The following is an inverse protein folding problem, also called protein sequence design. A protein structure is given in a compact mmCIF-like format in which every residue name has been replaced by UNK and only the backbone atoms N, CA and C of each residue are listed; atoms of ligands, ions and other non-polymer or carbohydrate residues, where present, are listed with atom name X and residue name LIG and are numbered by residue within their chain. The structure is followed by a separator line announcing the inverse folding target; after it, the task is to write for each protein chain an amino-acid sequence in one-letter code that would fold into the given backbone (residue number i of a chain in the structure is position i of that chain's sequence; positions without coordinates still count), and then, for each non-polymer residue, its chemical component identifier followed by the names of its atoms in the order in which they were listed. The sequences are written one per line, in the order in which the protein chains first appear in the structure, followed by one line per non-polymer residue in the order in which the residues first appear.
data_IF_660199952179
#
_entry.id   IF_660199952179
#
_cell.length_a   1.000
_cell.length_b   1.000
_cell.length_c   1.000
_cell.angle_alpha   90.00
_cell.angle_beta   90.00
_cell.angle_gamma   90.00
#
_symmetry.space_group_name_H-M   'P 1'
#
loop_
_entity.id
_entity.type
_entity.pdbx_description
1 polymer ?
#
# COMPACT_ATOMS: atom_id res chain seq x y z
N UNK A 1 66.17 0.25 -7.62
CA UNK A 1 65.68 1.17 -7.53
C UNK A 1 64.32 1.39 -6.62
N UNK A 2 64.39 1.65 -5.18
CA UNK A 2 63.12 2.34 -5.14
C UNK A 2 62.48 3.72 -5.08
N UNK A 3 61.49 4.00 -5.85
CA UNK A 3 61.12 5.20 -6.39
C UNK A 3 60.37 6.14 -5.16
N UNK A 4 60.61 7.08 -4.37
CA UNK A 4 59.67 7.63 -3.77
C UNK A 4 58.71 8.54 -4.52
N UNK A 5 57.63 8.54 -4.69
CA UNK A 5 56.89 9.79 -4.55
C UNK A 5 55.45 9.65 -3.88
N UNK A 6 55.43 10.38 -2.65
CA UNK A 6 53.94 10.89 -2.28
C UNK A 6 53.07 11.50 -3.47
N UNK A 7 51.90 11.58 -3.09
CA UNK A 7 50.56 12.09 -2.94
C UNK A 7 49.57 12.04 -2.58
N UNK A 8 48.35 12.59 -1.64
CA UNK A 8 47.51 13.35 -1.68
C UNK A 8 46.25 11.69 -1.65
N UNK A 9 45.44 11.57 0.08
CA UNK A 9 44.59 11.20 0.33
C UNK A 9 43.40 12.42 -0.03
N UNK A 10 42.94 11.80 -1.54
CA UNK A 10 42.03 12.79 -2.22
C UNK A 10 40.36 11.75 -2.13
N UNK A 11 39.73 12.45 -1.47
CA UNK A 11 37.89 11.98 -1.82
C UNK A 11 37.68 11.72 -0.24
N UNK A 12 36.83 11.63 0.04
CA UNK A 12 35.30 11.79 0.09
C UNK A 12 35.15 12.24 0.97
N UNK A 13 34.16 13.18 -0.26
CA UNK A 13 32.61 14.22 0.09
C UNK A 13 31.63 13.81 0.85
N UNK A 14 30.82 14.35 0.81
CA UNK A 14 29.60 13.71 2.01
C UNK A 14 28.57 12.69 1.34
N UNK A 15 29.24 11.84 2.01
CA UNK A 15 28.76 10.11 1.88
C UNK A 15 26.95 10.13 2.27
N UNK A 16 26.17 9.73 1.37
CA UNK A 16 25.17 9.79 1.64
C UNK A 16 24.78 8.01 1.73
N UNK A 17 24.38 8.18 3.29
CA UNK A 17 24.17 6.83 3.34
C UNK A 17 22.76 5.78 3.26
N UNK A 18 21.89 6.18 2.68
CA UNK A 18 21.14 5.80 2.14
C UNK A 18 20.30 6.80 1.35
N UNK A 19 19.00 6.42 0.30
CA UNK A 19 18.49 7.26 -0.47
C UNK A 19 17.48 6.63 -0.28
N UNK A 20 16.50 6.71 0.35
CA UNK A 20 14.66 6.69 0.57
C UNK A 20 13.83 7.45 -0.58
N UNK A 21 13.40 6.37 -1.58
CA UNK A 21 12.14 7.08 -1.99
C UNK A 21 11.04 6.70 -1.54
N UNK A 22 10.01 8.08 -1.19
CA UNK A 22 8.92 7.98 -0.88
C UNK A 22 8.06 8.36 -1.86
N UNK A 23 7.00 7.15 -1.93
CA UNK A 23 5.83 7.23 -3.09
C UNK A 23 4.33 7.44 -2.15
N UNK A 24 3.80 8.62 -2.84
CA UNK A 24 2.59 8.79 -1.59
C UNK A 24 1.24 9.28 -2.53
N UNK A 25 0.52 8.10 -2.60
CA UNK A 25 -0.89 8.09 -3.05
C UNK A 25 -1.98 8.68 -2.25
N UNK A 26 -2.53 10.04 -2.72
CA UNK A 26 -3.74 10.32 -2.18
C UNK A 26 -5.08 10.12 -2.56
N UNK A 27 -5.60 10.08 -1.64
CA UNK A 27 -7.78 8.70 -2.00
C UNK A 27 -8.55 10.17 -1.36
N UNK A 28 -7.93 11.17 -1.16
CA UNK A 28 -9.33 12.15 -0.28
C UNK A 28 -9.95 12.49 -1.27
N UNK A 29 -10.17 12.53 -2.58
CA UNK A 29 -11.37 13.14 -3.85
C UNK A 29 -11.88 11.84 -3.72
N UNK A 30 -11.00 10.43 -3.80
CA UNK A 30 -11.92 9.53 -3.78
C UNK A 30 -12.82 9.05 -3.08
N UNK A 31 -12.77 9.45 -1.78
CA UNK A 31 -13.33 9.35 -0.77
C UNK A 31 -14.47 9.92 -0.94
N UNK A 32 -14.57 10.72 -1.22
CA UNK A 32 -15.97 12.05 -1.11
C UNK A 32 -17.16 11.35 -2.34
N UNK A 33 -16.57 10.80 -3.35
CA UNK A 33 -17.52 10.28 -4.61
C UNK A 33 -18.03 9.21 -3.95
N UNK A 34 -17.29 8.00 -3.08
CA UNK A 34 -18.25 7.45 -2.84
C UNK A 34 -19.03 7.40 -1.96
N UNK A 35 -20.36 6.51 -2.58
CA UNK A 35 -21.83 6.60 -2.14
C UNK A 35 -21.57 6.21 -0.45
N UNK A 36 -22.71 7.23 0.40
CA UNK A 36 -23.35 6.92 1.56
C UNK A 36 -23.73 5.70 2.00
N UNK A 37 -23.06 5.28 2.97
CA UNK A 37 -23.60 3.69 3.09
C UNK A 37 -24.64 3.21 4.44
N UNK A 38 -25.40 4.59 4.41
CA UNK A 38 -26.43 4.36 5.55
C UNK A 38 -27.61 3.72 5.15
N UNK A 39 -27.39 2.41 4.49
CA UNK A 39 -28.80 1.71 4.32
C UNK A 39 -28.75 0.88 5.84
N UNK A 40 -29.70 1.22 6.51
CA UNK A 40 -30.19 0.23 7.31
C UNK A 40 -30.95 -1.01 6.79
N UNK A 41 -30.26 -2.43 7.31
CA UNK A 41 -30.95 -3.83 6.55
C UNK A 41 -31.30 -4.34 7.78
N UNK A 42 -32.59 -4.95 7.92
CA UNK A 42 -33.52 -5.51 9.43
C UNK A 42 -33.09 -6.78 8.88
N UNK A 43 -32.80 -7.46 10.19
CA UNK A 43 -32.29 -9.01 9.80
C UNK A 43 -33.26 -9.82 11.00
N UNK A 44 -34.10 -10.84 10.40
CA UNK A 44 -34.74 -11.97 11.47
C UNK A 44 -34.09 -12.15 12.49
N UNK A 45 -34.03 -11.68 13.62
CA UNK A 45 -34.10 -13.17 14.87
C UNK A 45 -34.45 -14.21 15.17
N UNK A 46 -33.85 -15.07 15.94
CA UNK A 46 -34.64 -16.37 15.99
C UNK A 46 -36.00 -16.11 16.76
N UNK A 47 -35.89 -15.36 17.66
CA UNK A 47 -36.99 -14.86 18.64
C UNK A 47 -38.56 -14.30 18.00
N UNK A 48 -38.37 -13.94 16.58
CA UNK A 48 -39.33 -13.22 15.87
C UNK A 48 -39.67 -11.46 16.17
N UNK A 49 -38.41 -10.84 16.84
CA UNK A 49 -37.64 -9.55 16.18
C UNK A 49 -36.54 -9.53 15.16
N UNK A 50 -37.37 -8.18 14.51
CA UNK A 50 -36.35 -7.69 13.72
C UNK A 50 -34.98 -6.58 13.80
N UNK A 51 -33.69 -7.08 14.19
CA UNK A 51 -32.78 -6.66 14.17
C UNK A 51 -31.87 -5.89 13.23
N UNK A 52 -32.04 -3.84 13.62
CA UNK A 52 -31.16 -3.20 13.35
C UNK A 52 -29.32 -3.39 13.06
N UNK A 53 -29.67 -3.94 11.60
CA UNK A 53 -27.72 -4.34 11.66
C UNK A 53 -27.51 -3.13 10.47
N UNK A 54 -26.73 -2.17 10.99
CA UNK A 54 -25.73 -1.02 9.99
C UNK A 54 -25.15 -2.07 9.26
N UNK A 55 -25.17 -2.20 8.24
CA UNK A 55 -24.42 -2.87 7.15
C UNK A 55 -23.43 -1.93 6.34
N UNK A 56 -22.37 -1.41 6.65
CA UNK A 56 -21.59 -0.45 5.75
C UNK A 56 -20.89 -0.87 4.79
N UNK A 57 -21.54 -0.26 3.53
CA UNK A 57 -21.06 -0.65 1.74
C UNK A 57 -19.60 -0.61 2.06
N UNK A 58 -18.66 -1.65 2.09
CA UNK A 58 -17.66 -1.70 1.64
C UNK A 58 -16.76 -1.91 0.17
N UNK A 59 -16.14 -1.39 -0.41
CA UNK A 59 -15.41 -1.49 -1.92
C UNK A 59 -13.73 -2.27 -1.47
N UNK A 60 -13.52 -3.10 -2.48
CA UNK A 60 -12.31 -4.05 -2.43
C UNK A 60 -11.37 -3.21 -3.71
N UNK A 61 -10.21 -2.60 -3.39
CA UNK A 61 -9.37 -2.03 -4.49
C UNK A 61 -8.12 -2.99 -4.65
N UNK A 62 -7.82 -2.91 -5.49
CA UNK A 62 -6.63 -4.25 -6.02
C UNK A 62 -5.39 -3.29 -6.46
N UNK A 63 -4.48 -3.10 -5.42
CA UNK A 63 -3.70 -2.50 -5.84
C UNK A 63 -2.01 -3.45 -6.20
N UNK A 64 -1.92 -3.60 -7.60
CA UNK A 64 -1.12 -4.03 -7.98
C UNK A 64 0.29 -3.73 -8.53
N UNK A 65 1.54 -4.08 -7.92
CA UNK A 65 2.75 -3.14 -8.31
C UNK A 65 3.89 -3.85 -8.59
N UNK A 66 4.15 -3.72 -9.74
CA UNK A 66 5.81 -4.46 -10.45
C UNK A 66 7.06 -3.81 -10.22
N UNK A 67 7.64 -4.55 -9.44
CA UNK A 67 9.12 -4.11 -9.63
C UNK A 67 9.99 -4.71 -10.10
N UNK A 68 10.72 -4.06 -11.17
CA UNK A 68 11.43 -4.54 -12.42
C UNK A 68 13.21 -3.70 -12.19
N UNK A 69 14.14 -4.74 -11.75
CA UNK A 69 15.50 -4.09 -12.19
C UNK A 69 16.07 -5.14 -13.50
N UNK A 70 16.55 -4.54 -14.27
CA UNK A 70 17.34 -5.49 -14.79
C UNK A 70 18.87 -5.72 -14.25
N UNK A 71 19.34 -4.87 -13.41
CA UNK A 71 20.56 -4.76 -12.85
C UNK A 71 20.52 -5.73 -11.74
N UNK A 72 19.51 -5.50 -11.09
CA UNK A 72 19.36 -6.58 -9.71
C UNK A 72 18.98 -7.89 -10.21
N UNK A 73 18.11 -8.49 -11.51
CA UNK A 73 17.57 -9.37 -11.96
C UNK A 73 16.23 -9.34 -11.06
N UNK A 74 15.57 -8.60 -10.34
CA UNK A 74 14.16 -8.21 -9.91
C UNK A 74 13.31 -8.59 -10.94
N UNK A 75 12.56 -9.31 -10.59
CA UNK A 75 10.95 -8.85 -11.08
C UNK A 75 9.47 -9.84 -10.71
N UNK A 76 9.26 -8.71 -9.65
CA UNK A 76 8.44 -8.60 -8.68
C UNK A 76 7.05 -8.48 -8.92
N UNK A 77 5.94 -9.23 -8.90
CA UNK A 77 4.71 -8.69 -8.71
C UNK A 77 3.70 -8.33 -7.54
N UNK A 78 3.44 -7.36 -6.47
CA UNK A 78 2.77 -7.18 -5.64
C UNK A 78 1.67 -7.21 -5.77
N UNK A 79 0.78 -7.85 -4.85
CA UNK A 79 -0.75 -7.38 -5.22
C UNK A 79 -1.63 -7.29 -3.59
N UNK A 80 -2.15 -6.33 -3.44
CA UNK A 80 -2.62 -6.16 -2.18
C UNK A 80 -4.56 -5.56 -2.68
N UNK A 81 -5.05 -6.37 -1.82
CA UNK A 81 -6.51 -6.00 -1.90
C UNK A 81 -6.49 -4.93 -0.61
N UNK A 82 -7.12 -3.62 -0.88
CA UNK A 82 -7.22 -2.54 0.39
C UNK A 82 -8.72 -2.67 0.17
N UNK A 83 -9.39 -2.82 1.60
CA UNK A 83 -10.42 -2.65 2.06
C UNK A 83 -11.29 -1.21 2.23
N UNK A 84 -11.88 -0.86 1.88
CA UNK A 84 -12.36 1.01 2.27
C UNK A 84 -13.65 1.30 1.89
N UNK A 85 -14.08 1.83 2.64
CA UNK A 85 -15.24 2.85 2.40
C UNK A 85 -15.56 4.15 2.59
N UNK A 86 -16.53 4.94 2.53
CA UNK A 86 -16.24 6.66 2.69
C UNK A 86 -15.44 6.94 4.22
N UNK A 87 -15.18 6.39 5.18
CA UNK A 87 -14.42 6.85 6.15
C UNK A 87 -13.30 6.42 6.25
N UNK A 88 -12.71 5.42 5.06
CA UNK A 88 -11.21 5.48 4.94
C UNK A 88 -11.10 4.19 4.75
N UNK A 89 -9.09 3.72 4.80
CA UNK A 89 -8.95 2.15 4.72
C UNK A 89 -9.68 1.89 5.92
N UNK A 90 -9.81 0.10 5.79
CA UNK A 90 -10.29 -0.50 6.76
C UNK A 90 -9.39 -1.50 7.12
N UNK A 91 -9.01 -2.03 5.89
CA UNK A 91 -7.33 -3.10 6.06
C UNK A 91 -6.68 -3.14 4.76
N UNK A 92 -6.05 -3.91 4.83
CA UNK A 92 -5.11 -4.01 3.66
C UNK A 92 -4.67 -5.84 3.55
N UNK A 93 -4.69 -6.60 2.29
CA UNK A 93 -4.69 -7.78 2.31
C UNK A 93 -3.35 -8.38 1.17
N UNK A 94 -2.50 -8.57 1.66
CA UNK A 94 -1.55 -9.41 0.39
C UNK A 94 -2.66 -10.39 0.17
N UNK A 95 -2.36 -10.04 -1.09
CA UNK A 95 -2.95 -11.58 -1.86
C UNK A 95 -1.58 -12.06 -2.92
N UNK A 96 -1.27 -12.85 -2.34
CA UNK A 96 -0.23 -13.88 -2.48
C UNK A 96 -0.67 -14.91 -3.84
N UNK A 97 0.15 -14.83 -5.18
CA UNK A 97 -0.40 -16.19 -6.09
C UNK A 97 -0.18 -17.12 -5.09
N UNK A 98 -1.84 -17.77 -5.51
CA UNK A 98 -2.11 -19.29 -5.18
C UNK A 98 -0.48 -20.04 -6.00
N UNK A 99 0.14 -20.89 -4.84
CA UNK A 99 1.57 -21.59 -5.77
C UNK A 99 0.73 -22.23 -6.68
#
# INVERSE_FOLDING_TARGET
VKIFKTEKDRTIGPWINAITVITRIRIDDWLKEMDDPNDVMYVASGDGDFEQQNSDRVYHVHLVITETSKKQNINDIHHYRIIMNKKGILRMETLDRPQ
#
